data_IF_507853121525
#
_entry.id   IF_507853121525
#
_cell.length_a   1.000
_cell.length_b   1.000
_cell.length_c   1.000
_cell.angle_alpha   90.00
_cell.angle_beta   90.00
_cell.angle_gamma   90.00
#
_symmetry.space_group_name_H-M   'P 1'
#
loop_
_entity.id
_entity.type
_entity.pdbx_description
1 polymer ?
#
# COMPACT_ATOMS: atom_id res chain seq x y z
N UNK A 1 -32.67 5.98 -25.18
CA UNK A 1 -32.70 6.65 -23.52
C UNK A 1 -30.85 6.55 -22.94
N UNK A 2 -30.43 8.27 -23.82
CA UNK A 2 -28.94 8.03 -23.34
C UNK A 2 -28.77 7.95 -21.36
N UNK A 3 -28.30 7.11 -21.40
CA UNK A 3 -27.66 6.76 -19.89
C UNK A 3 -26.83 8.10 -19.44
N UNK A 4 -27.41 8.46 -18.75
CA UNK A 4 -26.33 9.53 -18.18
C UNK A 4 -25.80 9.29 -16.88
N UNK A 5 -24.39 8.61 -17.37
CA UNK A 5 -22.94 7.66 -16.54
C UNK A 5 -23.39 9.53 -15.39
N UNK A 6 -23.27 8.96 -14.05
CA UNK A 6 -23.19 10.44 -13.51
C UNK A 6 -21.04 10.92 -13.36
N UNK A 7 -21.84 11.98 -13.85
CA UNK A 7 -19.51 12.24 -13.84
C UNK A 7 -18.86 12.67 -12.79
N UNK A 8 -19.23 11.85 -11.65
CA UNK A 8 -19.57 12.23 -10.13
C UNK A 8 -19.14 10.81 -9.38
N UNK A 9 -18.87 9.41 -10.19
CA UNK A 9 -19.13 8.15 -9.70
C UNK A 9 -17.31 8.19 -9.33
N UNK A 10 -16.91 8.32 -8.13
CA UNK A 10 -15.50 8.31 -7.64
C UNK A 10 -15.68 6.87 -7.37
N UNK A 11 -15.34 5.55 -7.67
CA UNK A 11 -14.83 4.59 -6.93
C UNK A 11 -13.43 3.79 -6.09
N UNK A 12 -14.15 3.74 -4.77
CA UNK A 12 -12.36 3.29 -4.10
C UNK A 12 -12.78 1.66 -3.63
N UNK A 13 -11.45 0.81 -4.14
CA UNK A 13 -11.40 -0.28 -3.69
C UNK A 13 -10.33 -0.28 -2.71
N UNK A 14 -10.45 -1.03 -1.46
CA UNK A 14 -9.41 -1.00 -0.71
C UNK A 14 -8.41 -2.38 -0.98
N UNK A 15 -7.12 -2.05 -1.55
CA UNK A 15 -6.32 -3.18 -2.24
C UNK A 15 -5.63 -4.15 -1.16
N UNK A 16 -5.30 -3.79 0.01
CA UNK A 16 -4.68 -4.07 1.19
C UNK A 16 -4.81 -3.61 2.46
N UNK A 17 -4.98 -3.69 3.57
CA UNK A 17 -4.73 -3.09 4.66
C UNK A 17 -3.26 -3.26 5.48
N UNK A 18 -2.44 -2.69 5.66
CA UNK A 18 -1.33 -2.68 6.42
C UNK A 18 -1.32 -2.01 8.19
N UNK A 19 -1.00 -2.93 9.00
CA UNK A 19 -0.86 -3.11 10.49
C UNK A 19 -0.13 -1.58 10.74
N UNK A 20 -0.56 -0.33 11.29
CA UNK A 20 0.04 0.36 12.16
C UNK A 20 0.79 0.01 13.32
N UNK A 21 1.39 0.99 14.33
CA UNK A 21 2.11 1.01 15.44
C UNK A 21 1.56 0.38 16.46
N UNK A 22 0.02 1.11 16.50
CA UNK A 22 -0.87 -0.18 17.49
C UNK A 22 -1.87 -0.49 16.90
N UNK A 23 -2.85 -1.51 17.59
CA UNK A 23 -3.97 -1.86 16.77
C UNK A 23 -4.95 -0.98 16.48
N UNK A 24 -5.16 -0.39 17.03
CA UNK A 24 -5.83 1.20 16.69
C UNK A 24 -5.22 2.08 15.97
N UNK A 25 -4.29 1.69 14.81
CA UNK A 25 -3.76 2.22 14.17
C UNK A 25 -3.61 1.33 12.59
N UNK A 26 -4.01 1.65 11.25
CA UNK A 26 -3.94 0.89 10.28
C UNK A 26 -3.53 2.12 8.68
N UNK A 27 -3.27 1.31 8.23
CA UNK A 27 -2.84 1.96 6.63
C UNK A 27 -3.34 1.31 5.71
N UNK A 28 -4.55 2.05 5.20
CA UNK A 28 -5.22 1.21 3.93
C UNK A 28 -4.39 1.87 2.48
N UNK A 29 -4.37 0.98 1.93
CA UNK A 29 -3.76 0.97 0.68
C UNK A 29 -5.21 0.91 -0.86
N UNK A 30 -5.53 2.23 -0.63
CA UNK A 30 -6.91 2.24 -1.65
C UNK A 30 -6.60 2.44 -3.20
N UNK A 31 -7.15 1.77 -4.24
CA UNK A 31 -7.32 2.15 -5.67
C UNK A 31 -8.87 3.16 -5.96
N UNK A 32 -8.47 4.35 -6.07
CA UNK A 32 -9.30 5.35 -6.75
C UNK A 32 -9.55 5.49 -7.90
N UNK A 33 -10.68 5.26 -8.40
CA UNK A 33 -10.87 5.25 -9.67
C UNK A 33 -11.97 6.44 -9.85
N UNK A 34 -11.71 7.56 -10.65
CA UNK A 34 -12.24 8.83 -10.87
C UNK A 34 -12.47 9.00 -12.51
N UNK A 35 -13.86 9.33 -13.15
CA UNK A 35 -13.09 9.58 -14.71
C UNK A 35 -12.79 10.59 -15.31
N UNK A 36 -12.52 11.41 -14.45
CA UNK A 36 -12.02 12.59 -14.82
C UNK A 36 -10.46 12.62 -14.80
N UNK A 37 -10.28 11.88 -13.23
CA UNK A 37 -8.37 11.82 -13.22
C UNK A 37 -8.17 10.39 -13.37
N UNK A 38 -8.21 9.27 -13.74
CA UNK A 38 -8.31 7.97 -14.34
C UNK A 38 -8.04 7.54 -13.31
N UNK A 39 -6.90 6.26 -12.30
CA UNK A 39 -6.79 5.53 -12.09
C UNK A 39 -5.82 6.46 -10.90
N UNK A 40 -6.06 6.94 -9.30
CA UNK A 40 -4.72 6.30 -8.71
C UNK A 40 -4.36 6.22 -7.37
N UNK A 41 -3.68 5.53 -7.04
CA UNK A 41 -3.53 4.65 -5.64
C UNK A 41 -3.15 5.86 -4.59
N UNK A 42 -4.07 5.69 -3.26
CA UNK A 42 -3.86 6.20 -1.74
C UNK A 42 -3.66 5.55 -1.11
N UNK A 43 -2.49 6.00 0.07
CA UNK A 43 -2.26 5.66 1.30
C UNK A 43 -2.87 6.70 2.26
N UNK A 44 -4.14 5.88 3.18
CA UNK A 44 -4.91 6.36 4.16
C UNK A 44 -4.58 5.70 5.99
N UNK A 45 -3.68 5.94 6.42
CA UNK A 45 -3.75 6.55 7.59
C UNK A 45 -5.02 6.30 8.27
N UNK A 46 -5.59 5.30 8.99
CA UNK A 46 -6.73 5.57 10.12
C UNK A 46 -6.13 5.05 11.88
N UNK A 47 -6.64 5.84 12.32
CA UNK A 47 -7.07 5.67 13.64
C UNK A 47 -8.23 4.78 14.30
N UNK A 48 -8.60 4.10 15.25
CA UNK A 48 -9.74 3.70 15.89
C UNK A 48 -10.06 4.35 17.12
N UNK A 49 -11.26 4.98 17.08
CA UNK A 49 -11.74 5.88 18.26
C UNK A 49 -12.80 4.56 18.86
N UNK A 50 -13.39 4.73 20.21
CA UNK A 50 -14.75 4.46 20.62
C UNK A 50 -15.63 5.47 20.36
N UNK A 51 -16.74 4.79 19.74
CA UNK A 51 -18.02 5.33 19.56
C UNK A 51 -17.67 5.96 18.27
N UNK A 52 -16.58 5.61 17.27
CA UNK A 52 -16.55 6.84 16.21
C UNK A 52 -16.70 5.82 14.95
N UNK A 53 -15.53 4.58 15.32
CA UNK A 53 -14.59 3.50 14.34
C UNK A 53 -13.54 3.82 14.11
N UNK A 54 -13.00 3.55 12.57
CA UNK A 54 -12.12 3.97 12.13
C UNK A 54 -12.62 4.98 11.53
N UNK A 55 -11.40 6.32 11.35
CA UNK A 55 -11.10 7.55 10.90
C UNK A 55 -9.99 7.70 10.08
N UNK A 56 -10.18 8.60 9.11
CA UNK A 56 -9.06 8.85 8.86
C UNK A 56 -8.37 10.45 9.45
N UNK A 57 -6.67 9.50 9.48
CA UNK A 57 -6.09 10.91 9.88
C UNK A 57 -5.31 11.29 8.81
N UNK A 58 -4.52 10.90 7.60
CA UNK A 58 -4.03 11.49 6.72
C UNK A 58 -4.36 10.66 5.15
N UNK A 59 -4.49 11.46 4.16
CA UNK A 59 -4.81 11.06 3.02
C UNK A 59 -3.25 11.27 2.50
N UNK A 60 -2.83 10.15 1.51
CA UNK A 60 -1.47 10.69 0.55
C UNK A 60 -2.03 9.61 -0.92
N UNK A 61 -2.06 10.56 -1.52
CA UNK A 61 -2.47 10.10 -2.78
C UNK A 61 -1.25 10.10 -3.53
N UNK A 62 -1.11 8.99 -4.42
CA UNK A 62 0.02 8.29 -5.29
C UNK A 62 -0.21 8.43 -6.61
N UNK A 63 0.53 9.54 -7.49
CA UNK A 63 0.54 9.29 -9.22
C UNK A 63 0.97 7.38 -9.32
N UNK A 64 0.74 6.75 -10.97
CA UNK A 64 1.38 6.07 -11.41
C UNK A 64 2.89 5.54 -10.76
N UNK A 65 3.70 6.78 -11.25
CA UNK A 65 4.79 6.96 -11.64
C UNK A 65 5.65 6.85 -9.79
N UNK A 66 4.93 7.64 -9.21
CA UNK A 66 5.34 7.39 -7.28
C UNK A 66 4.89 5.85 -7.26
N UNK A 67 3.38 5.17 -7.44
CA UNK A 67 3.60 4.09 -6.61
C UNK A 67 4.21 2.84 -7.53
N UNK A 68 4.93 3.33 -8.66
CA UNK A 68 5.71 2.42 -9.13
C UNK A 68 7.40 2.35 -8.54
N UNK A 69 7.54 3.48 -7.86
CA UNK A 69 9.14 4.09 -7.38
C UNK A 69 8.95 3.41 -5.82
N UNK A 70 7.54 3.71 -5.39
CA UNK A 70 7.49 2.89 -3.87
C UNK A 70 7.39 1.70 -3.80
N UNK A 71 7.30 0.71 -4.45
CA UNK A 71 6.99 -0.71 -5.33
C UNK A 71 8.74 -1.17 -5.14
N UNK A 72 9.57 -0.08 -6.10
CA UNK A 72 10.72 -0.35 -6.30
C UNK A 72 11.51 -0.53 -4.89
N UNK A 73 11.58 0.79 -4.47
CA UNK A 73 12.23 1.02 -3.21
C UNK A 73 11.44 -0.10 -1.79
N UNK A 74 10.78 -0.47 -1.94
CA UNK A 74 10.16 -1.50 -0.64
C UNK A 74 10.67 -2.56 -1.00
N UNK A 75 10.95 -3.26 -2.46
CA UNK A 75 11.73 -4.20 -3.00
C UNK A 75 13.29 -4.30 -2.15
N UNK A 76 13.61 -3.23 -2.59
CA UNK A 76 15.05 -3.47 -1.62
C UNK A 76 15.16 -3.59 -0.37
N UNK A 77 14.23 -2.91 0.51
CA UNK A 77 13.77 -3.33 2.17
C UNK A 77 13.90 -5.09 2.57
N UNK A 78 12.76 -5.73 1.46
CA UNK A 78 12.78 -6.94 1.59
C UNK A 78 14.18 -8.00 1.47
N UNK A 79 14.94 -7.11 0.54
CA UNK A 79 15.93 -8.36 0.08
C UNK A 79 17.50 -8.57 0.93
N UNK A 80 16.79 -8.01 2.44
CA UNK A 80 17.75 -8.55 3.60
C UNK A 80 17.89 -10.08 3.43
N UNK A 81 18.52 -10.74 2.48
CA UNK A 81 19.02 -12.11 2.81
C UNK A 81 20.29 -11.88 3.29
N UNK A 82 20.23 -12.84 5.05
CA UNK A 82 21.49 -12.76 5.69
C UNK A 82 22.84 -12.67 5.03
N UNK A 83 24.00 -12.52 5.58
CA UNK A 83 25.14 -13.00 4.76
C UNK A 83 25.41 -14.59 5.12
N UNK A 84 24.64 -15.18 6.36
CA UNK A 84 24.83 -16.42 6.21
C UNK A 84 24.01 -17.38 5.38
N UNK A 85 22.72 -16.54 4.48
CA UNK A 85 21.94 -17.47 3.79
C UNK A 85 22.71 -16.97 2.23
N UNK A 86 23.58 -15.97 2.21
CA UNK A 86 23.93 -16.05 1.31
C UNK A 86 25.41 -16.47 0.87
N UNK A 87 25.72 -16.77 2.26
CA UNK A 87 27.24 -18.06 2.06
C UNK A 87 26.51 -19.30 1.94
N UNK A 88 25.48 -19.94 2.19
CA UNK A 88 25.21 -21.04 1.87
C UNK A 88 24.74 -21.59 1.10
N UNK A 89 24.11 -20.56 -0.09
CA UNK A 89 23.87 -20.63 -1.48
C UNK A 89 25.45 -20.66 -2.37
N UNK A 90 26.39 -20.36 -1.40
CA UNK A 90 27.76 -20.17 -2.05
C UNK A 90 28.43 -21.31 -1.99
N UNK A 91 28.19 -22.65 -1.01
CA UNK A 91 28.62 -23.61 -1.02
C UNK A 91 30.21 -23.37 -0.67
N UNK A 92 30.55 -23.01 0.09
CA UNK A 92 31.16 -23.20 1.10
C UNK A 92 31.38 -24.03 2.17
N UNK A 93 31.16 -25.49 2.51
CA UNK A 93 30.58 -26.59 3.04
C UNK A 93 32.08 -26.66 3.95
N UNK A 94 31.80 -25.51 5.09
CA UNK A 94 33.14 -26.05 6.18
C UNK A 94 33.00 -27.89 6.39
N UNK A 95 34.10 -27.96 5.65
CA UNK A 95 34.62 -29.62 6.26
C UNK A 95 34.75 -29.28 7.64
N UNK A 96 34.33 -30.69 8.53
CA UNK A 96 34.45 -30.61 10.00
C UNK A 96 36.21 -30.51 10.61
#
# INVERSE_FOLDING_TARGET
MMHTIPMYAQFETILGVLPGATDRDRVLIIKEVTPVRGVKLELRQQTFGEGVGWFTQVTLPLTPDQASELRCVLSLVTETKSVAQRAAERGLALVP
#
